data_IF_670793756559
#
_entry.id   IF_670793756559
#
_cell.length_a   1.000
_cell.length_b   1.000
_cell.length_c   1.000
_cell.angle_alpha   90.00
_cell.angle_beta   90.00
_cell.angle_gamma   90.00
#
_symmetry.space_group_name_H-M   'P 1'
#
loop_
_entity.id
_entity.type
_entity.pdbx_description
1 polymer ?
#
# COMPACT_ATOMS: atom_id res chain seq x y z
N UNK A 1 -3.34 -38.68 8.51
CA UNK A 1 -2.74 -37.07 8.31
C UNK A 1 -3.82 -35.83 9.21
N UNK A 2 -5.11 -36.27 9.07
CA UNK A 2 -6.12 -35.25 10.38
C UNK A 2 -5.64 -35.36 11.24
N UNK A 3 -5.57 -36.60 11.88
CA UNK A 3 -5.28 -36.78 13.57
C UNK A 3 -4.12 -35.77 14.08
N UNK A 4 -2.64 -35.96 13.57
CA UNK A 4 -1.86 -34.40 13.56
C UNK A 4 -2.22 -33.72 14.58
N UNK A 5 -3.04 -32.52 12.99
CA UNK A 5 -3.71 -31.51 13.27
C UNK A 5 -4.18 -31.04 14.55
N UNK A 6 -5.19 -32.01 15.06
CA UNK A 6 -6.29 -32.34 15.97
C UNK A 6 -5.15 -31.71 17.72
N UNK A 7 -3.41 -32.33 17.58
CA UNK A 7 -2.78 -32.24 18.55
C UNK A 7 -1.58 -31.01 18.18
N UNK A 8 -2.06 -30.18 17.52
CA UNK A 8 -1.34 -28.90 17.50
C UNK A 8 -2.26 -27.59 17.64
N UNK A 9 -2.03 -26.87 18.18
CA UNK A 9 -2.41 -25.29 18.58
C UNK A 9 -2.80 -24.96 17.13
N UNK A 10 -4.47 -24.06 16.92
CA UNK A 10 -4.74 -23.79 15.85
C UNK A 10 -4.04 -22.27 15.44
N UNK A 11 -3.45 -21.41 16.31
CA UNK A 11 -3.09 -20.13 15.97
C UNK A 11 -1.58 -20.65 15.29
N UNK A 12 -1.19 -22.22 15.71
CA UNK A 12 0.42 -22.32 14.90
C UNK A 12 -0.17 -22.84 13.66
N UNK A 13 -1.29 -23.71 13.24
CA UNK A 13 -1.44 -24.33 11.92
C UNK A 13 -2.14 -22.80 11.55
N UNK A 14 -2.90 -22.19 11.56
CA UNK A 14 -3.01 -20.77 10.88
C UNK A 14 -1.99 -20.03 10.73
N UNK A 15 -1.04 -19.74 10.99
CA UNK A 15 0.63 -19.05 10.94
C UNK A 15 0.76 -20.38 9.68
N UNK A 16 1.02 -21.31 9.86
CA UNK A 16 1.85 -22.49 9.08
C UNK A 16 1.28 -21.99 7.48
N UNK A 17 -0.19 -22.13 7.70
CA UNK A 17 -0.92 -22.03 6.34
C UNK A 17 -0.88 -20.33 5.66
N UNK A 18 -0.87 -19.55 6.34
CA UNK A 18 -0.06 -18.16 6.04
C UNK A 18 1.43 -18.38 5.18
N UNK A 19 2.01 -18.93 5.87
CA UNK A 19 3.86 -18.75 5.07
C UNK A 19 3.36 -20.27 3.92
N UNK A 20 2.70 -20.88 4.31
CA UNK A 20 2.61 -21.84 2.82
C UNK A 20 1.85 -20.71 1.50
N UNK A 21 1.30 -20.56 1.81
CA UNK A 21 0.75 -19.43 0.74
C UNK A 21 1.62 -18.44 0.11
N UNK A 22 1.97 -17.77 1.31
CA UNK A 22 3.39 -16.89 1.10
C UNK A 22 4.36 -17.32 0.57
N UNK A 23 4.95 -18.97 0.27
CA UNK A 23 5.95 -19.27 -0.38
C UNK A 23 5.71 -19.27 -1.49
N UNK A 24 4.23 -20.46 -1.92
CA UNK A 24 4.02 -21.05 -3.10
C UNK A 24 2.88 -19.92 -3.80
N UNK A 25 2.85 -19.04 -3.61
CA UNK A 25 1.67 -17.86 -4.12
C UNK A 25 1.52 -18.17 -5.59
N UNK A 26 1.60 -18.66 -6.66
CA UNK A 26 1.57 -19.24 -7.55
C UNK A 26 0.66 -20.27 -7.85
N UNK A 27 0.33 -20.91 -6.65
CA UNK A 27 -1.19 -21.65 -6.67
C UNK A 27 -2.44 -21.12 -5.59
N UNK A 28 -2.35 -19.87 -5.62
CA UNK A 28 -3.32 -19.74 -4.39
C UNK A 28 -4.10 -18.47 -5.20
N UNK A 29 -5.31 -17.94 -4.95
CA UNK A 29 -6.14 -16.96 -5.33
C UNK A 29 -5.00 -15.72 -4.53
N UNK A 30 -5.32 -14.45 -5.54
CA UNK A 30 -4.84 -13.06 -5.11
C UNK A 30 -5.18 -12.82 -3.62
N UNK A 31 -6.72 -13.22 -3.11
CA UNK A 31 -7.08 -12.42 -1.68
C UNK A 31 -6.50 -13.63 -1.02
N UNK A 32 -6.29 -14.14 -1.15
CA UNK A 32 -5.51 -15.55 0.06
C UNK A 32 -4.01 -15.22 0.41
N UNK A 33 -3.71 -14.64 -0.94
CA UNK A 33 -2.06 -14.35 -0.72
C UNK A 33 -2.16 -12.73 0.04
N UNK A 34 -3.15 -12.08 -0.34
CA UNK A 34 -3.38 -10.39 0.56
C UNK A 34 -3.74 -10.90 1.82
N UNK A 35 -4.57 -11.75 2.46
CA UNK A 35 -4.82 -12.14 3.53
C UNK A 35 -3.53 -12.23 4.09
N UNK A 36 -2.96 -13.37 3.60
CA UNK A 36 -1.83 -14.26 4.45
C UNK A 36 -0.69 -12.65 4.85
N UNK A 37 -0.65 -11.92 3.72
CA UNK A 37 0.29 -10.57 4.23
C UNK A 37 -0.14 -9.74 5.04
N UNK A 38 -1.52 -9.51 5.14
CA UNK A 38 -2.57 -9.00 6.27
C UNK A 38 -1.91 -9.68 7.34
N UNK A 39 -1.99 -11.46 8.01
CA UNK A 39 -1.44 -11.47 8.75
C UNK A 39 -0.11 -11.50 9.86
N UNK A 40 0.56 -11.70 8.71
CA UNK A 40 2.03 -10.78 9.08
C UNK A 40 2.22 -9.29 9.37
N UNK A 41 2.17 -8.30 8.21
CA UNK A 41 1.83 -7.17 8.56
C UNK A 41 1.39 -6.59 9.80
N UNK A 42 0.05 -7.49 9.92
CA UNK A 42 -0.52 -6.78 11.23
C UNK A 42 -1.86 -5.37 11.23
N UNK A 43 -2.48 -5.62 12.24
CA UNK A 43 -3.60 -4.71 12.10
C UNK A 43 -3.63 -2.95 11.82
N UNK A 44 -2.28 -2.20 11.84
CA UNK A 44 -2.04 -1.53 11.27
C UNK A 44 -2.03 -0.96 9.52
N UNK A 45 -1.45 -2.22 9.06
CA UNK A 45 -1.96 -2.36 7.49
C UNK A 45 -3.31 -1.88 7.11
N UNK A 46 -4.33 -2.92 7.87
CA UNK A 46 -5.67 -3.23 7.60
C UNK A 46 -6.64 -1.88 7.49
N UNK A 47 -5.47 -0.92 8.51
CA UNK A 47 -6.02 0.49 8.18
C UNK A 47 -5.88 1.52 7.32
N UNK A 48 -4.96 0.72 6.50
CA UNK A 48 -4.30 2.32 5.49
C UNK A 48 -5.55 2.76 5.20
N UNK A 49 -4.83 3.78 4.08
CA UNK A 49 -6.20 4.56 3.18
C UNK A 49 -6.75 4.08 1.94
N UNK A 50 -5.57 3.57 1.45
CA UNK A 50 -5.61 2.44 -0.18
C UNK A 50 -6.61 1.21 0.58
N UNK A 51 -6.55 0.59 1.79
CA UNK A 51 -7.45 -0.25 1.60
C UNK A 51 -8.78 -0.05 1.66
N UNK A 52 -8.92 1.29 2.78
CA UNK A 52 -10.36 1.50 3.21
C UNK A 52 -10.93 2.25 1.81
N UNK A 53 -10.47 3.28 0.99
CA UNK A 53 -10.83 3.77 -0.10
C UNK A 53 -10.60 2.77 -1.29
N UNK A 54 -9.63 1.88 -1.68
CA UNK A 54 -9.81 1.26 -2.80
C UNK A 54 -9.20 -0.34 -2.75
N UNK A 55 -9.92 -1.21 -2.59
CA UNK A 55 -9.85 -2.73 -1.16
C UNK A 55 -9.38 -3.31 -2.55
N UNK A 56 -10.67 -3.76 -3.63
CA UNK A 56 -10.66 -4.31 -4.44
C UNK A 56 -9.01 -4.34 -5.46
N UNK A 57 -8.65 -2.64 -5.83
CA UNK A 57 -7.34 -2.43 -6.76
C UNK A 57 -6.35 -3.10 -5.62
N UNK A 58 -6.70 -2.64 -4.21
CA UNK A 58 -5.50 -2.99 -3.87
C UNK A 58 -4.83 -4.38 -3.36
N UNK A 59 -6.12 -5.14 -2.82
CA UNK A 59 -5.56 -6.65 -3.08
C UNK A 59 -5.27 -7.48 -4.19
N UNK A 60 -5.43 -6.75 -5.28
CA UNK A 60 -5.15 -7.51 -6.81
C UNK A 60 -3.12 -7.22 -6.81
N UNK A 61 -2.85 -5.69 -6.61
CA UNK A 61 -1.61 -5.23 -6.59
C UNK A 61 -0.78 -6.07 -5.38
N UNK A 62 -1.55 -5.84 -4.35
CA UNK A 62 -0.54 -6.35 -3.60
C UNK A 62 -0.06 -8.17 -3.37
N UNK A 63 -1.64 -9.10 -4.20
CA UNK A 63 -1.32 -10.24 -5.02
C UNK A 63 0.11 -10.09 -5.63
N UNK A 64 -0.23 -9.15 -6.83
CA UNK A 64 0.47 -9.54 -8.28
C UNK A 64 2.16 -8.76 -7.26
N UNK A 65 2.06 -7.68 -7.21
CA UNK A 65 3.57 -7.12 -6.73
C UNK A 65 4.43 -8.71 -5.72
N UNK A 66 3.86 -9.40 -4.78
CA UNK A 66 4.17 -10.32 -4.19
C UNK A 66 4.45 -11.60 -5.11
N UNK A 67 3.73 -11.57 -5.73
CA UNK A 67 4.13 -12.75 -6.95
C UNK A 67 5.12 -12.47 -7.76
N UNK A 68 5.33 -10.93 -8.16
CA UNK A 68 6.60 -10.66 -8.74
C UNK A 68 7.50 -10.56 -8.11
N UNK A 69 8.03 -10.78 -6.73
CA UNK A 69 8.92 -10.22 -5.76
C UNK A 69 9.45 -11.22 -6.11
N UNK A 70 8.46 -12.92 -5.55
CA UNK A 70 9.19 -13.69 -5.58
C UNK A 70 9.72 -14.64 -6.88
N UNK A 71 9.23 -14.18 -8.21
CA UNK A 71 9.57 -14.59 -9.34
C UNK A 71 11.16 -13.91 -9.57
N UNK A 72 11.15 -12.53 -9.38
CA UNK A 72 12.20 -12.25 -9.49
C UNK A 72 13.58 -11.90 -9.06
N UNK A 73 13.43 -12.49 -7.62
CA UNK A 73 14.21 -11.81 -6.41
C UNK A 73 14.51 -12.84 -5.86
N UNK A 74 16.27 -13.12 -6.86
CA UNK A 74 17.35 -13.39 -6.11
C UNK A 74 18.19 -12.24 -5.26
N UNK A 75 18.04 -11.76 -4.18
CA UNK A 75 18.99 -10.66 -3.59
C UNK A 75 19.82 -11.29 -2.57
N UNK A 76 21.35 -11.17 -2.74
CA UNK A 76 22.23 -11.86 -1.97
C UNK A 76 22.19 -14.03 -2.08
N UNK A 77 21.38 -14.24 -3.38
CA UNK A 77 21.49 -15.41 -3.42
C UNK A 77 20.51 -16.16 -2.03
N UNK A 78 19.77 -14.87 -1.91
CA UNK A 78 18.61 -15.80 -1.03
C UNK A 78 16.97 -15.13 -1.79
N UNK A 79 15.79 -15.84 -1.20
CA UNK A 79 14.77 -15.21 -2.15
C UNK A 79 14.38 -14.00 -1.15
N UNK A 80 13.41 -13.14 -1.51
CA UNK A 80 12.91 -12.30 -0.63
C UNK A 80 12.15 -13.05 0.91
N UNK A 81 11.31 -13.99 0.23
CA UNK A 81 10.47 -15.08 1.03
C UNK A 81 11.56 -14.93 2.83
N UNK A 82 12.91 -15.53 2.15
CA UNK A 82 13.93 -16.03 3.01
C UNK A 82 14.29 -14.65 4.25
N UNK A 83 14.54 -13.57 3.28
CA UNK A 83 14.62 -12.73 4.72
C UNK A 83 13.42 -11.64 5.18
N UNK A 84 12.26 -11.97 4.86
CA UNK A 84 11.43 -11.96 5.35
C UNK A 84 11.12 -13.08 6.88
N UNK A 85 11.06 -14.31 6.81
CA UNK A 85 10.91 -15.33 7.47
C UNK A 85 11.68 -15.96 7.73
N UNK A 86 13.08 -16.19 7.27
CA UNK A 86 14.34 -16.56 7.69
C UNK A 86 14.46 -17.99 6.65
N UNK A 87 15.04 -18.86 7.09
CA UNK A 87 15.22 -20.44 6.43
C UNK A 87 14.66 -21.46 7.37
N UNK A 88 13.92 -22.31 6.43
CA UNK A 88 13.17 -23.65 7.45
C UNK A 88 14.18 -24.27 8.25
N UNK A 89 13.93 -24.50 9.33
CA UNK A 89 14.91 -24.20 10.59
C UNK A 89 14.39 -26.54 10.77
N UNK A 90 15.48 -27.02 11.42
CA UNK A 90 15.59 -29.03 12.06
C UNK A 90 15.78 -28.32 13.24
N UNK A 91 14.50 -28.21 14.14
CA UNK A 91 14.77 -28.09 16.28
C UNK A 91 14.71 -29.25 16.74
N UNK A 92 15.68 -30.08 17.18
CA UNK A 92 15.02 -30.96 18.34
C UNK A 92 13.74 -30.74 19.36
N UNK A 93 13.16 -31.56 19.31
CA UNK A 93 11.71 -31.07 19.96
C UNK A 93 11.54 -32.79 20.83
N UNK A 94 11.47 -32.30 22.30
CA UNK A 94 11.06 -33.56 23.38
C UNK A 94 9.56 -33.23 23.78
N UNK A 95 8.71 -33.85 22.86
CA UNK A 95 7.38 -33.74 22.96
C UNK A 95 6.41 -34.63 24.82
N UNK A 96 7.44 -35.23 25.10
CA UNK A 96 7.46 -35.50 26.44
C UNK A 96 8.23 -35.23 27.60
N UNK A 97 9.02 -34.12 27.71
CA UNK A 97 9.84 -33.87 27.99
C UNK A 97 9.49 -33.16 29.94
N UNK A 98 8.53 -33.40 30.17
CA UNK A 98 8.05 -32.64 30.97
C UNK A 98 7.03 -34.22 31.54
N UNK A 99 6.75 -35.24 30.79
CA UNK A 99 5.91 -36.06 31.07
C UNK A 99 7.34 -37.32 31.42
N UNK A 100 6.48 -37.79 32.92
CA UNK A 100 6.81 -39.13 33.16
C UNK A 100 6.03 -40.46 32.98
N UNK A 101 6.97 -41.21 31.75
CA UNK A 101 6.49 -41.83 30.99
C UNK A 101 7.42 -43.63 30.91
N UNK A 102 6.99 -44.28 30.97
CA UNK A 102 7.51 -46.09 30.86
C UNK A 102 7.44 -46.33 29.04
N UNK A 103 9.16 -46.44 28.48
CA UNK A 103 9.07 -46.21 27.23
C UNK A 103 9.11 -48.18 27.02
N UNK A 104 8.14 -48.94 26.82
CA UNK A 104 8.28 -50.37 26.88
C UNK A 104 8.58 -50.77 25.27
N UNK A 105 8.46 -49.91 24.27
CA UNK A 105 8.80 -50.15 22.87
C UNK A 105 10.07 -49.91 22.25
N UNK A 106 10.46 -50.40 21.45
CA UNK A 106 11.53 -50.05 20.53
C UNK A 106 11.31 -48.66 19.30
N UNK A 107 11.64 -47.87 19.79
CA UNK A 107 10.77 -46.61 19.22
C UNK A 107 10.92 -46.57 17.44
N UNK A 108 10.33 -46.82 16.74
CA UNK A 108 10.21 -47.27 15.52
C UNK A 108 10.03 -45.83 14.92
N UNK A 109 10.65 -45.66 13.69
CA UNK A 109 11.06 -44.15 12.85
C UNK A 109 9.82 -43.78 12.13
N UNK A 110 9.77 -42.62 12.65
CA UNK A 110 8.28 -42.20 12.65
C UNK A 110 8.30 -40.97 11.59
N UNK A 111 7.77 -40.07 10.77
CA UNK A 111 7.81 -39.58 9.72
C UNK A 111 6.39 -38.88 9.72
N UNK A 112 5.86 -37.08 10.30
CA UNK A 112 4.23 -37.44 10.28
C UNK A 112 4.68 -35.50 9.54
N UNK A 113 3.89 -35.67 8.27
CA UNK A 113 4.10 -34.40 7.88
C UNK A 113 2.42 -33.98 8.05
N UNK A 114 2.23 -32.59 8.60
CA UNK A 114 1.68 -31.40 9.07
C UNK A 114 1.04 -31.05 7.66
N UNK A 115 1.97 -29.87 7.13
CA UNK A 115 1.67 -29.33 5.95
C UNK A 115 3.07 -28.84 5.26
N UNK A 116 3.24 -28.15 4.03
CA UNK A 116 4.10 -28.03 3.27
C UNK A 116 4.91 -26.96 3.88
N UNK A 117 5.07 -27.15 5.11
CA UNK A 117 6.01 -25.91 6.21
C UNK A 117 6.39 -26.68 7.30
N UNK A 118 5.67 -27.88 7.81
CA UNK A 118 5.66 -28.06 8.90
C UNK A 118 6.03 -29.88 9.19
N UNK A 119 7.13 -30.17 9.44
CA UNK A 119 6.91 -31.99 9.73
C UNK A 119 7.68 -32.33 10.75
N UNK A 120 7.62 -33.33 11.36
CA UNK A 120 8.21 -33.97 12.70
C UNK A 120 8.73 -34.70 12.30
N UNK A 121 9.76 -35.35 12.56
CA UNK A 121 10.91 -36.86 12.43
C UNK A 121 11.13 -37.20 13.57
N UNK A 122 10.94 -38.83 14.08
CA UNK A 122 11.18 -39.40 14.89
C UNK A 122 12.32 -40.32 14.25
N UNK A 123 13.84 -40.35 14.54
CA UNK A 123 14.56 -41.52 14.34
C UNK A 123 15.33 -41.94 15.93
N UNK A 124 15.37 -42.69 16.29
CA UNK A 124 15.86 -43.49 17.57
C UNK A 124 15.46 -42.82 18.46
N UNK A 125 14.31 -42.39 18.44
CA UNK A 125 13.68 -41.50 19.80
C UNK A 125 14.16 -40.35 19.66
N UNK A 126 15.07 -39.60 18.58
CA UNK A 126 15.48 -38.56 18.76
C UNK A 126 14.03 -37.46 17.84
N UNK A 127 13.67 -37.06 18.37
CA UNK A 127 12.30 -35.79 17.72
C UNK A 127 13.30 -34.69 17.42
N UNK A 128 12.53 -34.59 16.10
CA UNK A 128 13.30 -32.88 14.94
C UNK A 128 11.77 -32.48 14.55
N UNK A 129 11.80 -31.49 14.64
CA UNK A 129 10.33 -30.43 14.00
C UNK A 129 11.29 -29.66 12.78
N UNK A 130 10.76 -29.63 12.10
CA UNK A 130 11.05 -28.90 10.69
C UNK A 130 10.28 -27.88 10.37
N UNK A 131 10.35 -26.32 11.10
CA UNK A 131 9.48 -25.44 10.61
C UNK A 131 10.53 -24.45 10.76
N UNK A 132 9.52 -23.22 9.94
CA UNK A 132 10.06 -21.73 10.72
C UNK A 132 9.84 -20.82 11.50
N UNK A 133 10.55 -20.57 12.17
CA UNK A 133 10.74 -20.46 14.04
C UNK A 133 10.67 -19.25 13.85
N UNK A 134 9.48 -18.18 14.81
CA UNK A 134 9.24 -17.02 14.68
C UNK A 134 9.93 -16.19 15.20
N UNK A 135 11.15 -16.02 15.82
CA UNK A 135 12.39 -15.46 16.54
C UNK A 135 13.09 -14.97 15.43
N UNK A 136 12.98 -15.44 14.07
CA UNK A 136 14.11 -15.26 12.76
C UNK A 136 13.31 -15.13 11.71
N UNK A 137 11.76 -13.85 12.30
CA UNK A 137 10.85 -13.32 11.17
C UNK A 137 11.18 -11.96 11.52
N UNK A 138 11.74 -11.36 10.05
CA UNK A 138 12.32 -10.11 10.29
C UNK A 138 10.98 -9.04 10.03
N UNK A 139 10.02 -8.66 11.25
CA UNK A 139 8.86 -7.86 10.54
C UNK A 139 8.99 -6.93 9.68
N UNK A 140 10.43 -6.18 10.28
CA UNK A 140 10.64 -4.89 9.61
C UNK A 140 10.44 -4.90 8.10
N UNK A 141 11.52 -5.74 7.80
CA UNK A 141 11.70 -6.22 6.66
C UNK A 141 9.92 -6.02 5.46
N UNK A 142 9.04 -6.93 6.09
CA UNK A 142 7.76 -7.28 5.88
C UNK A 142 7.05 -5.88 5.27
N UNK A 143 6.77 -5.16 6.83
CA UNK A 143 6.32 -4.20 7.11
C UNK A 143 6.84 -2.71 5.80
N UNK A 144 8.25 -2.91 5.47
CA UNK A 144 8.97 -2.06 4.83
C UNK A 144 8.51 -2.06 2.80
N UNK A 145 8.38 -3.28 3.07
CA UNK A 145 7.60 -3.86 1.53
C UNK A 145 6.42 -3.49 1.38
N UNK A 146 5.29 -3.59 2.47
CA UNK A 146 4.03 -3.40 2.70
C UNK A 146 3.76 -1.87 3.01
N UNK A 147 4.51 -1.02 3.20
CA UNK A 147 4.45 0.59 3.57
C UNK A 147 4.73 1.18 1.86
N UNK A 148 5.71 0.47 1.31
CA UNK A 148 6.52 0.86 -0.02
C UNK A 148 5.17 0.58 -1.26
N UNK A 149 4.32 -0.52 -1.09
CA UNK A 149 3.50 -0.58 -2.04
C UNK A 149 2.03 0.19 -1.53
N UNK A 150 2.24 0.69 -0.21
CA UNK A 150 1.13 1.60 0.04
C UNK A 150 1.30 3.18 -0.64
N UNK A 151 2.91 3.56 -0.46
CA UNK A 151 3.08 4.90 -0.83
C UNK A 151 2.80 4.73 -2.43
N UNK A 152 3.03 3.39 -3.40
CA UNK A 152 2.91 4.02 -4.85
C UNK A 152 1.57 3.81 -4.82
N UNK A 153 0.54 3.14 -4.53
CA UNK A 153 -0.87 2.95 -4.54
C UNK A 153 -1.52 4.83 -4.16
N UNK A 154 -1.08 5.42 -3.14
CA UNK A 154 -1.63 6.36 -2.87
C UNK A 154 -1.03 7.44 -3.75
N UNK A 155 0.31 7.40 -3.94
CA UNK A 155 0.79 8.08 -5.45
C UNK A 155 -0.31 7.90 -6.72
N UNK A 156 -0.60 6.97 -7.15
CA UNK A 156 -1.23 6.53 -8.65
C UNK A 156 -2.71 6.96 -8.05
N UNK A 157 -3.45 6.76 -7.46
CA UNK A 157 -4.89 7.11 -7.30
C UNK A 157 -5.05 8.35 -6.58
N UNK A 158 -4.01 9.18 -6.22
CA UNK A 158 -4.27 10.15 -5.45
C UNK A 158 -4.76 10.22 -4.30
N UNK A 159 -4.63 8.82 -3.64
CA UNK A 159 -5.35 9.18 -1.97
C UNK A 159 -4.75 9.66 -1.23
N UNK A 160 -5.15 11.25 -0.79
CA UNK A 160 -4.47 11.80 0.56
C UNK A 160 -3.31 12.32 0.01
N UNK A 161 -2.74 12.09 1.44
CA UNK A 161 -0.73 12.42 1.72
C UNK A 161 0.14 11.27 1.04
N UNK A 162 0.81 12.14 0.69
CA UNK A 162 2.44 11.18 0.34
C UNK A 162 2.93 10.70 1.17
N UNK A 163 2.87 9.33 1.09
CA UNK A 163 4.01 8.74 2.09
C UNK A 163 5.85 8.67 1.42
N UNK A 164 6.49 9.02 2.75
CA UNK A 164 7.94 8.95 2.35
C UNK A 164 8.36 7.49 2.18
N UNK A 165 9.16 7.70 1.82
CA UNK A 165 10.21 6.34 1.20
C UNK A 165 10.74 5.42 2.71
N UNK A 166 10.10 4.27 2.59
CA UNK A 166 10.62 3.84 4.13
C UNK A 166 11.47 2.35 3.32
N UNK A 167 11.80 2.32 2.41
CA UNK A 167 12.74 1.06 1.96
C UNK A 167 14.33 1.53 1.91
N UNK A 168 15.08 0.84 3.24
CA UNK A 168 16.62 0.97 2.79
C UNK A 168 17.32 0.33 1.38
N UNK A 169 16.46 -0.45 1.30
CA UNK A 169 17.64 -1.68 0.07
C UNK A 169 16.65 -0.81 -1.28
N UNK A 170 17.41 0.44 -2.29
CA UNK A 170 17.12 0.31 -3.11
C UNK A 170 16.80 -0.51 -4.70
N UNK A 171 17.21 -1.85 -4.16
CA UNK A 171 17.42 -2.92 -5.36
C UNK A 171 15.72 -3.45 -5.20
N UNK A 172 15.31 -3.39 -3.81
CA UNK A 172 14.28 -3.78 -3.24
C UNK A 172 13.06 -2.41 -3.85
N UNK A 173 13.15 -1.75 -3.92
CA UNK A 173 12.68 -0.49 -4.25
C UNK A 173 12.33 -0.86 -5.65
N UNK A 174 13.46 -0.82 -6.38
CA UNK A 174 12.97 -0.57 -7.84
C UNK A 174 12.54 -1.74 -8.49
N UNK A 175 12.46 -2.91 -7.69
CA UNK A 175 11.77 -4.70 -8.34
C UNK A 175 10.16 -4.31 -7.80
N UNK A 176 9.90 -3.32 -6.45
CA UNK A 176 8.26 -3.45 -6.24
C UNK A 176 7.52 -2.42 -7.20
N UNK A 177 8.57 -0.98 -7.66
CA UNK A 177 8.25 -0.47 -8.49
C UNK A 177 7.79 -0.96 -9.96
N UNK A 178 8.58 -1.83 -10.28
CA UNK A 178 8.51 -2.46 -11.66
C UNK A 178 7.28 -3.37 -11.43
N UNK A 179 7.44 -4.31 -10.36
CA UNK A 179 5.90 -5.04 -10.28
C UNK A 179 4.39 -4.47 -10.26
N UNK A 180 4.58 -3.06 -9.60
CA UNK A 180 3.50 -2.08 -9.33
C UNK A 180 3.20 -1.75 -10.88
N UNK A 181 4.04 -1.04 -11.56
CA UNK A 181 3.39 -0.94 -12.83
C UNK A 181 3.44 -1.60 -13.87
N UNK A 182 3.42 -3.22 -13.74
CA UNK A 182 3.01 -4.34 -14.42
C UNK A 182 1.66 -4.76 -14.29
N UNK A 183 1.51 -4.72 -12.75
CA UNK A 183 -0.05 -5.11 -12.05
C UNK A 183 -0.89 -3.70 -12.71
N UNK A 184 -0.73 -2.29 -12.52
CA UNK A 184 -1.28 -0.84 -12.97
C UNK A 184 -1.85 -1.87 -14.20
N UNK A 185 -0.35 -1.99 -15.64
CA UNK A 185 -0.93 -2.30 -16.73
C UNK A 185 -2.08 -3.32 -17.23
N UNK A 186 -1.81 -4.27 -16.33
CA UNK A 186 -2.72 -5.42 -16.21
C UNK A 186 -4.38 -5.00 -15.57
N UNK A 187 -4.20 -4.32 -14.89
CA UNK A 187 -5.82 -3.61 -14.40
C UNK A 187 -6.64 -2.51 -15.33
N UNK A 188 -5.30 -2.25 -15.77
CA UNK A 188 -6.16 -1.30 -16.81
C UNK A 188 -6.27 -1.74 -18.30
N UNK A 189 -5.90 -3.22 -18.90
CA UNK A 189 -5.65 -4.22 -19.78
C UNK A 189 -7.08 -4.41 -19.35
N UNK A 190 -7.16 -4.97 -18.14
CA UNK A 190 -8.79 -6.01 -17.79
C UNK A 190 -9.63 -4.86 -17.72
N UNK A 191 -9.57 -3.84 -17.49
CA UNK A 191 -10.60 -2.93 -17.64
C UNK A 191 -11.00 -2.39 -19.02
N UNK A 192 -10.53 -1.84 -19.93
CA UNK A 192 -10.29 -2.05 -21.23
C UNK A 192 -10.97 -3.16 -22.02
N UNK A 193 -11.11 -4.44 -21.63
CA UNK A 193 -12.02 -5.38 -22.06
C UNK A 193 -13.31 -5.56 -22.02
N UNK A 194 -13.50 -5.03 -20.90
CA UNK A 194 -14.70 -4.83 -20.23
C UNK A 194 -15.77 -3.84 -20.57
N UNK A 195 -15.20 -3.04 -21.51
CA UNK A 195 -15.66 -2.17 -22.29
C UNK A 195 -17.06 -2.81 -23.17
N UNK A 196 -18.37 -2.80 -22.83
CA UNK A 196 -19.34 -3.42 -23.32
C UNK A 196 -19.66 -2.33 -24.88
N UNK A 197 -19.31 -2.68 -26.54
CA UNK A 197 -20.11 -2.00 -27.06
C UNK A 197 -21.03 -1.97 -27.48
N UNK A 198 -22.04 -0.65 -27.33
CA UNK A 198 -23.24 -1.02 -27.61
C UNK A 198 -23.45 -0.68 -29.23
N UNK A 199 -23.70 -1.55 -29.82
CA UNK A 199 -24.35 -1.86 -31.51
C UNK A 199 -25.58 -0.98 -31.46
N UNK A 200 -26.73 -0.86 -30.37
CA UNK A 200 -27.64 0.25 -31.18
C UNK A 200 -27.18 1.29 -31.87
N UNK A 201 -26.56 2.26 -31.71
CA UNK A 201 -25.91 3.14 -32.30
C UNK A 201 -25.24 3.21 -33.55
N UNK A 202 -24.85 2.15 -33.95
CA UNK A 202 -24.06 1.56 -35.44
C UNK A 202 -25.22 1.63 -36.41
N UNK A 203 -26.72 1.43 -36.19
CA UNK A 203 -27.85 1.44 -37.23
C UNK A 203 -27.95 2.98 -37.68
N UNK A 204 -28.28 3.93 -36.32
CA UNK A 204 -28.32 5.23 -36.53
C UNK A 204 -27.19 5.40 -37.63
N UNK A 205 -25.76 5.42 -37.18
CA UNK A 205 -25.19 5.95 -37.82
C UNK A 205 -25.18 5.23 -39.40
N UNK A 206 -25.51 4.07 -39.98
CA UNK A 206 -25.35 3.71 -41.11
C UNK A 206 -26.71 4.20 -41.77
N UNK A 207 -27.49 4.41 -41.00
CA UNK A 207 -28.59 5.59 -41.90
C UNK A 207 -28.34 6.99 -42.14
N UNK A 208 -27.85 7.26 -41.07
CA UNK A 208 -27.29 8.57 -41.37
C UNK A 208 -26.45 8.63 -42.77
N UNK A 209 -25.12 8.04 -42.68
CA UNK A 209 -24.48 7.36 -43.54
C UNK A 209 -25.39 7.56 -44.68
N UNK A 210 -26.04 6.66 -44.99
CA UNK A 210 -27.13 6.20 -46.08
C UNK A 210 -27.55 7.64 -46.81
N UNK A 211 -28.42 8.56 -45.78
CA UNK A 211 -28.63 10.02 -46.37
C UNK A 211 -27.86 10.95 -47.04
N UNK A 212 -26.79 11.16 -46.17
CA UNK A 212 -25.57 11.94 -46.74
C UNK A 212 -25.16 11.30 -47.74
N UNK A 213 -24.58 9.74 -48.53
CA UNK A 213 -24.24 9.47 -49.41
C UNK A 213 -25.81 9.79 -50.52
N UNK A 214 -27.02 9.88 -50.51
CA UNK A 214 -28.02 9.85 -51.10
C UNK A 214 -27.93 11.50 -51.22
N UNK A 215 -27.73 12.59 -50.14
CA UNK A 215 -27.85 13.61 -50.23
C UNK A 215 -26.48 14.41 -51.52
N UNK A 216 -25.24 14.07 -51.24
CA UNK A 216 -23.98 14.27 -52.07
C UNK A 216 -24.58 13.73 -53.66
N UNK A 217 -25.54 12.61 -53.81
CA UNK A 217 -25.89 12.14 -55.73
C UNK A 217 -26.52 13.37 -55.81
N UNK A 218 -26.30 14.52 -56.30
CA UNK A 218 -27.28 15.03 -57.16
C UNK A 218 -27.20 14.68 -58.65
N UNK A 219 -28.15 14.43 -58.89
CA UNK A 219 -28.80 13.91 -60.47
C UNK A 219 -27.47 14.82 -61.21
N UNK A 220 -27.26 14.57 -61.57
CA UNK A 220 -26.35 15.50 -62.97
C UNK A 220 -27.28 16.02 -63.93
N UNK A 221 -28.65 15.75 -64.27
CA UNK A 221 -29.40 15.80 -65.26
C UNK A 221 -30.29 17.05 -65.20
N UNK A 222 -30.21 18.00 -64.06
CA UNK A 222 -31.18 19.10 -63.87
C UNK A 222 -29.89 20.54 -64.01
N UNK A 223 -29.12 20.28 -64.43
CA UNK A 223 -28.08 21.90 -64.82
C UNK A 223 -28.47 22.07 -66.09
N UNK A 224 -29.40 22.47 -66.75
CA UNK A 224 -29.86 23.10 -68.12
C UNK A 224 -30.98 23.73 -67.83
N UNK A 225 -30.79 25.37 -67.23
CA UNK A 225 -31.74 26.73 -67.98
C UNK A 225 -30.94 28.29 -66.98
N UNK A 226 -30.08 28.80 -68.06
CA UNK A 226 -29.70 29.82 -67.97
C UNK A 226 -30.38 30.54 -66.98
N UNK A 227 -29.23 31.68 -65.98
CA UNK A 227 -28.88 33.10 -66.27
C UNK A 227 -29.08 33.81 -65.04
N UNK A 228 -28.15 34.47 -64.39
CA UNK A 228 -27.05 35.64 -64.52
C UNK A 228 -27.71 36.28 -63.22
N UNK A 229 -26.70 36.74 -62.45
CA UNK A 229 -26.34 37.88 -61.43
C UNK A 229 -27.42 37.91 -59.45
N UNK A 230 -27.03 38.40 -58.87
CA UNK A 230 -25.89 39.72 -58.51
C UNK A 230 -26.02 39.65 -57.13
N UNK A 231 -24.09 39.95 -56.61
CA UNK A 231 -24.03 40.75 -55.77
C UNK A 231 -24.48 41.18 -54.17
N UNK A 232 -23.41 41.30 -53.00
CA UNK A 232 -23.53 42.00 -52.18
C UNK A 232 -23.80 40.66 -50.82
N UNK A 233 -22.46 40.95 -49.89
CA UNK A 233 -21.73 41.78 -49.27
C UNK A 233 -21.38 41.69 -47.66
N UNK A 234 -19.97 41.48 -47.24
CA UNK A 234 -19.68 41.71 -45.81
C UNK A 234 -20.07 40.64 -44.45
N UNK A 235 -19.19 40.64 -43.75
CA UNK A 235 -18.05 41.25 -42.98
C UNK A 235 -17.57 40.50 -42.10
N UNK A 236 -15.98 40.85 -41.87
CA UNK A 236 -15.58 41.11 -40.56
C UNK A 236 -14.96 39.55 -39.53
N UNK A 237 -13.61 39.13 -39.86
CA UNK A 237 -12.83 39.85 -39.13
C UNK A 237 -13.30 39.46 -37.20
N UNK A 238 -11.84 39.05 -36.74
CA UNK A 238 -10.60 39.61 -36.24
C UNK A 238 -9.66 38.19 -35.50
N UNK A 239 -8.54 38.11 -36.48
CA UNK A 239 -7.34 38.74 -36.41
C UNK A 239 -6.46 38.04 -35.23
N UNK A 240 -5.63 37.36 -35.55
CA UNK A 240 -4.15 37.50 -35.35
C UNK A 240 -3.93 37.06 -33.31
N UNK A 241 -2.71 36.58 -33.13
CA UNK A 241 -1.53 36.56 -33.22
C UNK A 241 -0.96 35.97 -32.47
N UNK A 242 0.09 34.74 -33.25
CA UNK A 242 1.00 34.08 -32.71
C UNK A 242 2.04 35.00 -32.01
N UNK A 243 2.93 34.45 -30.58
CA UNK A 243 4.26 34.48 -30.54
C UNK A 243 4.42 34.50 -29.22
N UNK A 244 5.38 32.48 -28.85
CA UNK A 244 6.25 32.66 -28.76
C UNK A 244 7.17 33.77 -27.32
N UNK A 245 6.96 33.10 -26.51
CA UNK A 245 8.53 33.07 -25.55
C UNK A 245 8.38 31.65 -24.45
N UNK A 246 9.26 31.17 -23.85
CA UNK A 246 9.35 30.52 -23.03
C UNK A 246 10.32 31.42 -22.08
N UNK A 247 10.05 31.08 -20.68
CA UNK A 247 11.35 31.13 -19.60
C UNK A 247 10.74 30.56 -18.08
N UNK A 248 11.73 29.77 -18.07
CA UNK A 248 12.24 29.25 -16.19
C UNK A 248 11.33 29.67 -14.96
N UNK A 249 11.83 28.65 -14.25
CA UNK A 249 11.91 28.44 -12.68
C UNK A 249 12.97 27.76 -11.93
N UNK A 250 13.55 28.74 -11.14
CA UNK A 250 15.23 28.78 -11.02
C UNK A 250 14.74 27.76 -9.33
N UNK A 251 16.06 26.83 -9.27
CA UNK A 251 16.14 26.29 -8.52
C UNK A 251 17.05 27.20 -7.38
N UNK A 252 16.95 26.67 -6.01
CA UNK A 252 17.61 27.89 -4.89
C UNK A 252 17.89 26.83 -3.44
N UNK A 253 18.27 25.98 -3.41
CA UNK A 253 18.94 24.97 -2.15
C UNK A 253 19.97 26.03 -1.69
N UNK A 254 20.37 26.71 -0.75
CA UNK A 254 21.12 26.56 0.78
C UNK A 254 20.82 27.13 1.85
N UNK A 255 21.19 26.12 3.12
CA UNK A 255 22.01 25.49 4.04
C UNK A 255 22.33 26.41 5.27
N UNK A 256 21.83 25.76 6.65
CA UNK A 256 23.22 25.44 7.22
C UNK A 256 22.61 24.60 8.75
N UNK A 257 23.36 23.86 9.31
CA UNK A 257 22.79 23.16 10.17
C UNK A 257 24.27 23.72 11.55
N UNK A 258 24.22 24.08 12.59
CA UNK A 258 25.28 24.37 13.43
C UNK A 258 24.54 23.48 14.86
N UNK A 259 25.39 22.86 15.53
CA UNK A 259 25.73 22.20 16.71
C UNK A 259 25.27 23.16 17.85
N UNK A 260 24.14 21.86 18.67
CA UNK A 260 24.37 22.62 20.25
C UNK A 260 23.56 21.52 20.74
N UNK A 261 24.41 20.79 21.12
CA UNK A 261 24.06 20.04 22.43
C UNK A 261 23.44 21.01 23.69
N UNK A 262 22.25 20.44 23.97
CA UNK A 262 21.39 20.23 25.23
C UNK A 262 20.79 19.16 25.77
N UNK A 263 21.29 18.89 26.83
CA UNK A 263 20.45 17.93 27.84
C UNK A 263 18.92 17.62 28.20
N UNK A 264 18.60 16.85 27.45
CA UNK A 264 17.34 16.30 28.43
C UNK A 264 16.49 17.11 29.36
N UNK A 265 14.90 17.35 29.13
CA UNK A 265 14.30 17.63 30.06
C UNK A 265 12.99 17.22 29.62
N UNK A 266 11.83 17.63 30.33
CA UNK A 266 11.40 16.40 31.69
C UNK A 266 9.76 16.31 30.97
N UNK A 267 9.89 14.67 31.69
CA UNK A 267 8.22 14.11 31.71
C UNK A 267 7.36 14.76 32.44
N UNK A 268 7.10 15.96 31.53
CA UNK A 268 5.81 16.76 31.43
C UNK A 268 5.11 16.17 30.23
N UNK A 269 4.85 14.67 30.26
CA UNK A 269 4.84 14.05 28.73
C UNK A 269 2.82 13.35 28.48
N UNK A 270 2.72 13.32 27.40
CA UNK A 270 1.56 13.39 26.72
C UNK A 270 0.24 14.16 27.01
N UNK A 271 -0.24 14.80 28.52
CA UNK A 271 -1.72 15.16 29.07
C UNK A 271 -1.90 16.44 28.30
N UNK A 272 -1.04 17.44 27.65
CA UNK A 272 -0.98 18.74 27.58
C UNK A 272 -0.50 18.37 25.89
N UNK A 273 -0.21 18.20 25.50
CA UNK A 273 0.09 17.54 23.87
C UNK A 273 -0.94 17.21 23.51
N UNK A 274 -1.95 16.03 23.98
CA UNK A 274 -3.22 15.89 23.85
C UNK A 274 -4.29 16.65 24.12
N UNK A 275 -4.31 17.76 25.09
CA UNK A 275 -5.30 18.66 24.81
C UNK A 275 -4.86 19.75 23.79
N UNK A 276 -3.65 19.87 23.38
CA UNK A 276 -3.44 21.28 22.31
C UNK A 276 -3.90 20.44 21.20
N UNK A 277 -3.64 19.33 20.79
CA UNK A 277 -4.20 18.66 19.66
C UNK A 277 -5.58 18.75 19.38
N UNK A 278 -6.73 18.32 20.24
CA UNK A 278 -8.31 18.20 20.63
C UNK A 278 -7.98 19.80 20.24
N UNK A 279 -7.69 20.54 20.93
CA UNK A 279 -8.11 22.07 20.36
C UNK A 279 -8.01 22.34 18.67
N UNK A 280 -7.05 22.09 18.19
CA UNK A 280 -6.19 21.61 17.24
C UNK A 280 -7.25 21.43 15.89
N UNK A 281 -7.99 20.53 16.67
CA UNK A 281 -9.14 19.79 15.43
C UNK A 281 -10.40 19.84 15.93
N UNK A 282 -10.84 20.56 16.88
CA UNK A 282 -12.14 21.57 17.78
C UNK A 282 -11.55 23.03 17.04
N UNK A 283 -11.37 23.41 15.86
CA UNK A 283 -10.75 24.69 15.51
C UNK A 283 -10.59 25.86 16.46
N UNK A 284 -10.54 25.21 18.08
CA UNK A 284 -10.70 25.98 18.61
C UNK A 284 -8.95 27.14 19.15
N UNK A 285 -9.10 28.42 19.79
CA UNK A 285 -7.95 29.15 19.57
C UNK A 285 -6.60 27.84 21.02
N UNK A 286 -5.74 27.31 20.08
CA UNK A 286 -4.85 26.65 20.95
C UNK A 286 -3.99 27.57 21.09
N UNK A 287 -3.08 28.90 20.61
CA UNK A 287 -2.23 30.00 20.60
C UNK A 287 -2.24 30.21 22.44
N UNK A 288 -3.60 30.35 22.71
CA UNK A 288 -3.48 30.97 24.22
C UNK A 288 -2.94 29.47 25.40
N UNK A 289 -3.30 28.69 24.76
CA UNK A 289 -2.87 27.30 25.56
C UNK A 289 -1.12 27.36 24.96
N UNK A 290 -0.30 27.41 24.17
CA UNK A 290 0.96 27.55 23.73
C UNK A 290 1.71 28.87 24.64
N UNK A 291 1.17 29.87 24.29
CA UNK A 291 1.69 30.84 25.34
C UNK A 291 1.32 31.00 26.86
N UNK A 292 0.43 30.22 27.23
CA UNK A 292 0.68 30.21 28.48
C UNK A 292 1.36 28.61 29.41
N UNK A 293 1.57 28.27 28.72
CA UNK A 293 2.54 26.97 28.87
C UNK A 293 3.69 27.57 28.94
N UNK A 294 4.46 28.43 28.15
CA UNK A 294 5.59 29.11 27.53
C UNK A 294 6.48 27.94 26.76
N UNK A 295 5.50 26.91 25.68
CA UNK A 295 5.93 26.05 24.55
C UNK A 295 6.20 26.60 23.31
N UNK A 296 7.09 26.16 22.71
CA UNK A 296 7.17 26.83 21.22
C UNK A 296 6.71 25.47 20.23
N UNK A 297 5.71 26.39 19.34
CA UNK A 297 5.12 25.80 18.31
C UNK A 297 5.47 24.27 17.44
N UNK A 298 6.81 24.49 17.10
CA UNK A 298 7.94 23.58 16.41
C UNK A 298 8.06 22.49 17.53
N UNK A 299 8.29 22.69 18.83
CA UNK A 299 8.42 21.23 19.40
C UNK A 299 7.22 20.50 19.87
N UNK A 300 5.87 21.40 20.31
CA UNK A 300 4.85 20.66 20.39
C UNK A 300 4.16 19.91 18.56
N UNK A 301 4.62 20.34 17.50
CA UNK A 301 4.20 19.72 16.48
C UNK A 301 4.85 18.15 16.22
N UNK A 302 6.79 18.66 16.54
CA UNK A 302 7.47 17.38 16.54
C UNK A 302 7.17 16.55 17.60
N UNK A 303 6.59 16.81 18.65
CA UNK A 303 6.07 15.86 20.03
C UNK A 303 4.81 15.28 19.86
N UNK A 304 4.13 15.75 18.99
CA UNK A 304 2.61 15.40 18.52
C UNK A 304 3.21 14.77 17.87
N UNK A 305 3.78 14.87 16.68
CA UNK A 305 4.09 13.79 15.16
C UNK A 305 5.01 12.64 15.81
N UNK A 306 6.15 13.19 16.67
CA UNK A 306 6.69 11.52 17.63
C UNK A 306 5.66 10.64 18.38
N UNK A 307 4.66 11.34 18.67
CA UNK A 307 3.91 10.36 19.26
C UNK A 307 2.86 9.39 18.71
N UNK A 308 2.78 10.50 17.72
CA UNK A 308 1.63 9.66 16.53
C UNK A 308 2.46 8.72 15.28
N UNK A 309 3.69 9.06 14.98
CA UNK A 309 4.53 7.90 14.31
C UNK A 309 4.47 6.98 13.82
N UNK A 310 4.44 6.22 15.39
CA UNK A 310 4.46 4.52 15.46
C UNK A 310 3.12 4.18 15.10
N UNK A 311 1.78 5.22 15.54
CA UNK A 311 0.82 4.49 14.87
C UNK A 311 0.02 4.92 13.34
N UNK A 312 0.55 6.11 12.81
CA UNK A 312 -0.27 6.91 11.91
C UNK A 312 1.05 6.78 10.59
N UNK A 313 2.13 6.77 11.09
CA UNK A 313 3.49 6.77 10.26
C UNK A 313 3.41 7.70 9.19
N UNK A 314 3.29 8.66 9.78
CA UNK A 314 3.74 9.94 9.22
C UNK A 314 3.52 11.18 9.94
N UNK A 315 3.76 12.45 9.98
CA UNK A 315 3.48 13.76 10.52
C UNK A 315 1.78 14.18 10.16
N UNK A 316 0.97 14.08 11.52
CA UNK A 316 -0.51 14.89 11.65
C UNK A 316 -0.17 16.09 11.61
N UNK A 317 0.81 16.64 12.03
CA UNK A 317 0.84 18.22 12.37
C UNK A 317 1.99 19.20 11.43
N UNK A 318 1.32 20.09 10.63
CA UNK A 318 2.78 20.73 10.06
C UNK A 318 2.85 21.96 10.72
N UNK A 319 3.97 22.94 10.79
CA UNK A 319 4.10 23.73 11.46
C UNK A 319 5.11 24.50 10.56
N UNK A 320 4.38 26.08 10.29
CA UNK A 320 4.61 27.29 9.32
C UNK A 320 4.79 28.53 9.94
N UNK A 321 6.11 28.83 10.36
CA UNK A 321 6.60 29.72 11.50
C UNK A 321 5.62 29.42 13.03
N UNK A 322 5.02 30.34 13.12
CA UNK A 322 4.06 30.45 14.67
C UNK A 322 2.90 29.61 14.28
N UNK A 323 2.45 28.78 13.35
CA UNK A 323 1.24 28.75 13.14
C UNK A 323 1.15 26.97 12.59
N UNK A 324 0.56 25.97 13.55
CA UNK A 324 0.22 24.89 13.22
C UNK A 324 -1.18 23.84 12.42
N UNK A 325 -0.92 23.30 11.59
CA UNK A 325 -1.81 23.39 10.87
C UNK A 325 -1.99 21.78 10.94
N UNK A 326 -3.54 21.43 10.82
CA UNK A 326 -3.55 19.97 11.18
C UNK A 326 -3.78 19.29 9.63
N UNK A 327 -3.03 17.93 9.51
CA UNK A 327 -2.74 17.47 8.23
C UNK A 327 -4.27 16.98 7.98
N UNK A 328 -5.13 17.14 7.43
CA UNK A 328 -6.11 16.83 7.26
C UNK A 328 -7.52 15.43 6.98
N UNK A 329 -6.28 14.68 6.23
CA UNK A 329 -6.58 13.45 5.82
C UNK A 329 -6.24 12.60 7.01
N UNK A 330 -5.49 13.15 8.12
CA UNK A 330 -5.20 11.75 9.24
C UNK A 330 -6.66 12.43 10.10
N UNK A 331 -7.23 13.21 10.34
CA UNK A 331 -8.30 13.85 11.21
C UNK A 331 -9.04 12.91 11.58
N UNK A 332 -9.53 11.71 10.58
CA UNK A 332 -10.28 10.58 10.87
C UNK A 332 -9.39 9.55 11.79
N UNK A 333 -8.60 9.51 11.66
CA UNK A 333 -7.82 8.12 12.02
C UNK A 333 -6.80 9.00 13.40
N UNK A 334 -6.93 10.15 13.43
CA UNK A 334 -6.16 11.15 14.82
C UNK A 334 -7.41 10.83 16.07
N UNK A 335 -9.00 11.52 15.45
CA UNK A 335 -10.12 10.78 16.22
C UNK A 335 -10.17 9.49 16.72
N UNK A 336 -10.15 8.47 15.87
CA UNK A 336 -10.02 7.05 16.71
C UNK A 336 -9.07 6.80 17.48
N UNK A 337 -7.75 7.03 17.54
CA UNK A 337 -6.64 7.07 18.09
C UNK A 337 -6.99 7.48 19.47
N UNK A 338 -7.62 8.48 19.28
CA UNK A 338 -7.97 9.71 20.71
C UNK A 338 -8.97 9.43 21.34
N UNK A 339 -10.36 8.94 20.32
CA UNK A 339 -10.91 8.11 21.03
C UNK A 339 -11.09 6.88 21.79
N UNK A 340 -9.85 5.71 21.34
CA UNK A 340 -9.67 4.87 21.97
C UNK A 340 -8.16 5.03 23.03
N UNK A 341 -8.15 6.28 23.25
CA UNK A 341 -7.59 6.23 25.14
C UNK A 341 -8.46 6.98 26.31
N UNK A 342 -10.15 7.29 25.57
CA UNK A 342 -11.29 7.65 26.50
C UNK A 342 -12.38 6.74 26.61
N UNK A 343 -12.40 4.98 26.31
CA UNK A 343 -13.16 4.34 26.80
C UNK A 343 -11.98 2.66 27.29
#
# INVERSE_FOLDING_TARGET
MDEVKKYIDKEILDRDHALEILKKSEDYEDMEIFDAICFFAGKRFLNSVSIKKEREKSIIIYAYVWKYILKSGNIDGKSIFTHCFGRLQNRSIYPLLNAVYWNDKTEEDAEYIVNGVRSYHCKTGRWKEKSYIRAYFNKKKLASIVHEIDRLIRDEFKLGYYLKPSIEDTRIATIIVSAFNEALKKIKHNERNLINIDFSALKKIRNDAEITKTSLLVDEDCIHSQVINTDIVEKADIQNTIEKNSIKYNDGNQSKSENLDFDKPPEISDNINLKILKFIIAGKDYKSLIKSNNLFTSIITDNINETFFEDIGDNILECEGDEIYLVEDYREDILNIIGEIYE
#
